data_IF_236658397673
#
_entry.id   IF_236658397673
#
_cell.length_a   1.000
_cell.length_b   1.000
_cell.length_c   1.000
_cell.angle_alpha   90.00
_cell.angle_beta   90.00
_cell.angle_gamma   90.00
#
_symmetry.space_group_name_H-M   'P 1'
#
loop_
_entity.id
_entity.type
_entity.pdbx_description
1 polymer ?
#
# COMPACT_ATOMS: atom_id res chain seq x y z
N UNK A 1 0.40 -4.33 24.82
CA UNK A 1 0.83 -5.90 24.41
C UNK A 1 1.76 -5.36 23.67
N UNK A 2 3.14 -6.19 23.70
CA UNK A 2 4.24 -5.65 22.90
C UNK A 2 3.87 -6.65 21.74
N UNK A 3 4.03 -6.54 20.42
CA UNK A 3 3.62 -7.39 19.66
C UNK A 3 5.16 -8.50 19.24
N UNK A 4 4.90 -9.77 19.45
CA UNK A 4 6.19 -10.66 19.57
C UNK A 4 6.02 -11.12 17.84
N UNK A 5 7.78 -11.31 18.09
CA UNK A 5 8.18 -11.94 16.51
C UNK A 5 6.70 -13.46 16.20
N UNK A 6 6.45 -14.03 16.80
CA UNK A 6 5.00 -14.86 16.87
C UNK A 6 3.92 -14.46 16.16
N UNK A 7 3.52 -12.73 16.05
CA UNK A 7 2.47 -12.44 15.74
C UNK A 7 2.34 -12.49 13.71
N UNK A 8 1.36 -12.57 13.76
CA UNK A 8 0.60 -12.82 12.17
C UNK A 8 0.83 -11.19 11.35
N UNK A 9 1.70 -10.89 10.71
CA UNK A 9 1.67 -9.64 9.80
C UNK A 9 1.00 -10.16 8.53
N UNK A 10 0.08 -9.02 7.83
CA UNK A 10 -0.76 -8.47 6.58
C UNK A 10 -0.38 -7.92 5.73
N UNK A 11 0.55 -8.62 5.02
CA UNK A 11 0.94 -7.27 3.33
C UNK A 11 -0.34 -7.06 2.82
N UNK A 12 -0.25 -5.96 2.03
CA UNK A 12 -1.63 -5.75 1.26
C UNK A 12 -0.55 -5.09 0.61
N UNK A 13 -0.99 -5.62 -0.95
CA UNK A 13 -0.55 -4.97 -2.24
C UNK A 13 -0.91 -3.53 -3.11
N UNK A 14 -0.29 -2.84 -3.07
CA UNK A 14 -0.68 -1.64 -3.84
C UNK A 14 -0.24 -1.08 -5.44
N UNK A 15 0.33 -1.69 -5.58
CA UNK A 15 1.79 -1.70 -6.76
C UNK A 15 0.69 -1.66 -7.98
N UNK A 16 -0.22 -1.97 -8.21
CA UNK A 16 -1.52 -2.44 -9.33
C UNK A 16 -2.16 -0.91 -9.94
N UNK A 17 -2.08 -0.70 -8.26
CA UNK A 17 -3.14 0.93 -8.14
C UNK A 17 -1.77 2.04 -8.12
N UNK A 18 -1.63 2.40 -6.91
CA UNK A 18 -0.78 3.05 -6.64
C UNK A 18 0.72 3.36 -7.02
N UNK A 19 0.98 2.23 -7.08
CA UNK A 19 2.35 2.25 -8.14
C UNK A 19 2.00 2.33 -9.33
N UNK A 20 1.02 1.71 -10.53
CA UNK A 20 0.88 2.11 -11.50
C UNK A 20 0.16 3.69 -12.10
N UNK A 21 0.06 3.97 -10.92
CA UNK A 21 -0.54 5.51 -11.44
C UNK A 21 0.27 6.43 -11.85
N UNK A 22 1.31 6.09 -11.20
CA UNK A 22 2.32 7.09 -11.47
C UNK A 22 3.84 6.47 -12.15
N UNK A 23 3.69 5.07 -13.21
CA UNK A 23 4.60 4.79 -13.77
C UNK A 23 5.29 5.37 -14.91
N UNK A 24 4.24 6.11 -15.50
CA UNK A 24 4.73 6.81 -16.43
C UNK A 24 4.32 6.79 -17.69
N UNK A 25 4.19 5.64 -17.99
CA UNK A 25 3.70 4.85 -19.23
C UNK A 25 2.38 3.72 -18.85
N UNK A 26 1.24 3.58 -19.89
CA UNK A 26 0.26 2.69 -19.80
C UNK A 26 0.74 1.03 -19.88
N UNK A 27 0.88 0.03 -19.05
CA UNK A 27 1.10 -1.31 -18.73
C UNK A 27 -0.42 -1.69 -19.34
N UNK A 28 -0.02 -2.55 -20.41
CA UNK A 28 -0.98 -2.89 -21.50
C UNK A 28 -2.43 -3.91 -20.40
N UNK A 29 -3.50 -4.15 -20.92
CA UNK A 29 -4.23 -4.70 -19.40
C UNK A 29 -4.38 -6.42 -19.24
N UNK A 30 -3.83 -6.89 -20.58
CA UNK A 30 -3.41 -8.53 -20.45
C UNK A 30 -2.25 -8.62 -19.18
N UNK A 31 -1.38 -7.63 -19.29
CA UNK A 31 0.18 -7.26 -18.06
C UNK A 31 -0.28 -7.50 -16.76
N UNK A 32 -1.16 -6.13 -16.96
CA UNK A 32 -1.82 -6.35 -15.16
C UNK A 32 -2.69 -7.36 -14.81
N UNK A 33 -3.62 -7.48 -15.72
CA UNK A 33 -4.43 -9.02 -15.56
C UNK A 33 -3.30 -9.87 -15.05
N UNK A 34 -2.25 -10.10 -15.66
CA UNK A 34 -1.17 -11.57 -15.44
C UNK A 34 -0.11 -10.95 -14.13
N UNK A 35 -0.16 -10.06 -14.19
CA UNK A 35 0.55 -9.63 -12.19
C UNK A 35 -0.22 -9.86 -11.57
N UNK A 36 -1.31 -9.48 -11.59
CA UNK A 36 -2.55 -9.39 -10.60
C UNK A 36 -2.82 -10.99 -9.99
N UNK A 37 -2.95 -11.70 -11.11
CA UNK A 37 -3.25 -13.74 -10.92
C UNK A 37 -2.02 -13.65 -10.22
N UNK A 38 -0.97 -13.43 -10.65
CA UNK A 38 0.39 -13.84 -10.02
C UNK A 38 0.55 -13.17 -8.30
N UNK A 39 0.20 -12.16 -8.34
CA UNK A 39 0.18 -11.55 -7.09
C UNK A 39 -0.74 -11.80 -6.44
N UNK A 40 -1.93 -12.05 -6.82
CA UNK A 40 -3.10 -13.22 -5.60
C UNK A 40 -2.45 -14.19 -5.23
N UNK A 41 -1.34 -15.03 -5.96
CA UNK A 41 -0.78 -16.18 -5.54
C UNK A 41 0.41 -16.59 -4.45
N UNK A 42 0.72 -14.82 -4.11
CA UNK A 42 1.86 -15.07 -3.08
C UNK A 42 1.76 -15.19 -2.11
N UNK A 43 0.24 -14.83 -1.60
CA UNK A 43 -0.22 -15.08 0.22
C UNK A 43 -0.76 -13.29 0.62
N UNK A 44 -0.46 -12.57 -0.16
CA UNK A 44 -0.98 -11.41 0.09
C UNK A 44 -1.97 -11.42 0.94
N UNK A 45 -2.62 -11.08 1.57
CA UNK A 45 -4.00 -10.79 1.93
C UNK A 45 -5.15 -9.78 1.32
N UNK A 46 -4.72 -9.18 1.00
CA UNK A 46 -5.05 -7.56 0.08
C UNK A 46 -5.14 -7.50 -1.15
N UNK A 47 -5.10 -6.59 -2.07
CA UNK A 47 -4.67 -6.27 -3.17
C UNK A 47 -5.90 -5.37 -3.82
N UNK A 48 -5.02 -3.94 -3.83
CA UNK A 48 -5.63 -2.82 -4.13
C UNK A 48 -5.43 -3.28 -6.10
N UNK A 49 -6.11 -3.51 -6.63
CA UNK A 49 -6.38 -3.49 -7.90
C UNK A 49 -6.27 -2.81 -9.30
N UNK A 50 -6.94 -1.37 -8.73
CA UNK A 50 -7.08 -0.15 -9.31
C UNK A 50 -8.10 1.01 -8.74
N UNK A 51 -8.36 1.89 -9.83
CA UNK A 51 -8.96 3.27 -9.10
C UNK A 51 -9.92 3.38 -10.14
N UNK A 52 -11.32 3.86 -9.69
CA UNK A 52 -12.53 3.93 -10.81
C UNK A 52 -12.41 5.68 -11.00
N UNK A 53 -11.33 6.59 -10.70
CA UNK A 53 -10.93 7.70 -11.01
C UNK A 53 -11.49 7.93 -12.83
N UNK A 54 -11.29 9.62 -12.61
CA UNK A 54 -11.72 9.92 -14.10
C UNK A 54 -10.26 8.88 -15.23
N UNK A 55 -10.53 8.33 -16.60
CA UNK A 55 -9.72 8.29 -17.47
C UNK A 55 -9.03 9.79 -17.67
N UNK A 56 -9.47 10.82 -17.73
CA UNK A 56 -8.55 12.22 -18.07
C UNK A 56 -7.63 12.23 -17.09
N UNK A 57 -7.86 11.73 -15.64
CA UNK A 57 -7.49 12.54 -14.70
C UNK A 57 -5.93 11.71 -14.34
N UNK A 58 -6.07 10.17 -14.47
CA UNK A 58 -5.16 9.41 -14.60
C UNK A 58 -5.23 8.10 -15.60
N UNK A 59 -5.15 8.16 -16.46
CA UNK A 59 -5.09 7.67 -17.87
C UNK A 59 -4.27 6.38 -17.73
N UNK A 60 -3.42 5.93 -17.02
CA UNK A 60 -2.40 4.63 -16.74
C UNK A 60 -3.52 3.32 -16.13
N UNK A 61 -4.93 4.06 -15.83
CA UNK A 61 -5.89 3.06 -15.00
C UNK A 61 -6.86 3.31 -15.35
N UNK A 62 -7.09 3.76 -16.66
CA UNK A 62 -8.59 3.48 -17.90
C UNK A 62 -9.25 2.63 -17.90
N UNK A 63 -8.82 1.25 -17.78
CA UNK A 63 -9.20 0.06 -17.96
C UNK A 63 -9.46 -0.91 -16.85
N UNK A 64 -10.04 -0.21 -15.77
CA UNK A 64 -10.09 -0.67 -14.27
C UNK A 64 -11.33 -1.85 -14.46
N UNK A 65 -12.40 -1.76 -15.40
CA UNK A 65 -13.80 -2.56 -15.36
C UNK A 65 -12.73 -4.02 -16.20
N UNK A 66 -12.27 -3.73 -17.28
CA UNK A 66 -11.56 -4.68 -17.82
C UNK A 66 -10.94 -5.78 -17.10
N UNK A 67 -9.74 -5.13 -16.32
CA UNK A 67 -8.75 -5.75 -15.51
C UNK A 67 -9.91 -6.62 -14.18
N UNK A 68 -10.78 -5.58 -13.89
CA UNK A 68 -11.62 -6.62 -12.49
C UNK A 68 -12.53 -7.38 -13.45
N UNK A 69 -12.96 -7.39 -14.20
CA UNK A 69 -13.32 -8.48 -14.68
C UNK A 69 -13.11 -9.70 -15.39
N UNK A 70 -11.52 -9.49 -15.61
CA UNK A 70 -10.71 -10.82 -16.14
C UNK A 70 -9.90 -11.42 -15.20
N UNK A 71 -9.26 -10.58 -14.22
CA UNK A 71 -8.95 -11.64 -13.27
C UNK A 71 -8.99 -12.67 -12.13
N UNK A 72 -8.46 -13.74 -11.71
CA UNK A 72 -8.95 -14.78 -11.46
C UNK A 72 -8.86 -14.64 -9.99
N UNK A 73 -9.98 -14.90 -8.94
CA UNK A 73 -10.09 -14.59 -7.39
C UNK A 73 -9.81 -15.69 -6.72
N UNK A 74 -8.20 -15.39 -6.06
CA UNK A 74 -7.84 -16.06 -5.35
C UNK A 74 -8.46 -16.19 -3.59
N UNK A 75 -8.98 -17.42 -2.76
CA UNK A 75 -9.69 -17.71 -1.43
C UNK A 75 -8.76 -16.73 -0.97
N UNK A 76 -9.85 -15.80 -0.25
CA UNK A 76 -8.51 -15.45 1.27
C UNK A 76 -8.02 -14.06 0.89
N UNK A 77 -8.15 -13.96 -0.78
CA UNK A 77 -7.52 -12.69 -1.14
C UNK A 77 -8.68 -11.46 -1.11
N UNK A 78 -8.75 -10.11 -0.10
CA UNK A 78 -9.38 -8.93 -0.14
C UNK A 78 -8.73 -8.07 -1.64
N UNK A 79 -10.09 -8.02 -2.54
CA UNK A 79 -10.19 -7.38 -3.60
C UNK A 79 -10.37 -5.67 -3.41
N UNK A 80 -9.75 -4.40 -3.30
CA UNK A 80 -9.96 -3.17 -3.28
C UNK A 80 -9.57 -2.86 -4.45
N UNK A 81 -10.58 -1.70 -4.24
CA UNK A 81 -10.31 -0.45 -5.64
C UNK A 81 -10.62 0.57 -5.36
N UNK A 82 -9.78 1.55 -5.44
CA UNK A 82 -9.91 3.44 -5.01
C UNK A 82 -11.37 3.46 -6.19
N UNK A 83 -11.90 4.64 -5.09
CA UNK A 83 -13.12 5.59 -5.44
C UNK A 83 -12.76 6.90 -4.74
N UNK A 84 -12.87 7.72 -5.98
CA UNK A 84 -13.09 9.37 -5.45
C UNK A 84 -14.07 10.02 -5.14
N UNK A 85 -15.69 9.53 -5.75
CA UNK A 85 -16.84 9.85 -5.34
C UNK A 85 -17.94 8.47 -5.93
N UNK A 86 -19.20 9.15 -5.47
CA UNK A 86 -20.32 8.33 -5.85
C UNK A 86 -20.27 7.81 -7.33
N UNK A 87 -19.89 8.14 -8.24
CA UNK A 87 -19.69 7.81 -9.98
C UNK A 87 -19.05 6.68 -10.18
N UNK A 88 -17.71 6.99 -9.05
CA UNK A 88 -16.82 6.05 -8.28
C UNK A 88 -17.63 4.69 -8.30
N UNK A 89 -18.09 4.95 -6.95
CA UNK A 89 -18.96 3.59 -6.21
C UNK A 89 -20.11 3.46 -7.25
N UNK A 90 -20.63 4.09 -8.34
CA UNK A 90 -22.00 3.42 -8.69
C UNK A 90 -20.93 1.73 -10.27
N UNK A 91 -19.74 2.46 -10.68
CA UNK A 91 -18.73 1.57 -11.23
C UNK A 91 -18.53 0.11 -10.33
N UNK A 92 -18.00 0.61 -9.43
CA UNK A 92 -17.31 -0.42 -8.52
C UNK A 92 -18.58 -1.48 -8.18
N UNK A 93 -20.15 -0.86 -7.86
CA UNK A 93 -21.04 -1.88 -7.50
C UNK A 93 -21.10 -2.61 -9.18
N UNK A 94 -20.76 -2.11 -10.15
CA UNK A 94 -21.05 -3.04 -11.26
C UNK A 94 -20.17 -4.29 -11.84
N UNK A 95 -19.33 -4.51 -10.51
CA UNK A 95 -18.14 -4.99 -10.96
C UNK A 95 -17.66 -6.25 -9.28
N UNK A 96 -17.18 -7.25 -9.53
CA UNK A 96 -17.23 -8.13 -8.15
C UNK A 96 -15.57 -7.92 -7.47
N UNK A 97 -16.43 -6.56 -6.20
CA UNK A 97 -15.35 -6.14 -5.91
C UNK A 97 -15.52 -6.73 -3.91
N UNK A 98 -14.81 -6.79 -2.90
CA UNK A 98 -15.45 -6.96 -1.60
C UNK A 98 -14.91 -5.48 -0.99
N UNK A 99 -14.26 -4.38 -1.36
CA UNK A 99 -13.87 -3.24 -1.01
C UNK A 99 -13.64 -2.17 -1.46
N UNK A 100 -14.44 -1.15 -0.99
CA UNK A 100 -13.76 0.14 -1.99
C UNK A 100 -12.84 0.75 -1.04
N UNK A 101 -11.76 1.46 -1.20
CA UNK A 101 -10.76 2.34 -0.91
C UNK A 101 -11.43 4.22 -0.85
N UNK A 102 -11.97 5.07 0.10
CA UNK A 102 -11.53 5.97 0.04
C UNK A 102 -10.56 7.01 0.26
N UNK A 103 -10.21 8.34 -0.46
CA UNK A 103 -8.41 9.00 0.18
C UNK A 103 -9.05 10.01 0.42
N UNK A 104 -9.23 10.48 1.60
CA UNK A 104 -8.90 12.30 2.28
C UNK A 104 -7.40 12.80 2.75
N UNK A 105 -6.86 13.76 2.46
CA UNK A 105 -5.64 14.24 2.99
C UNK A 105 -5.89 14.99 4.43
N UNK A 106 -5.92 14.54 5.34
CA UNK A 106 -5.68 15.42 6.81
C UNK A 106 -5.89 16.84 6.82
N UNK A 107 -4.57 17.04 6.16
CA UNK A 107 -4.19 18.35 5.49
C UNK A 107 -5.01 19.31 4.54
N UNK A 108 -5.68 20.65 4.70
CA UNK A 108 -6.99 21.12 4.06
C UNK A 108 -6.40 21.99 3.15
N UNK A 109 -5.09 21.87 3.08
CA UNK A 109 -4.18 22.64 1.56
C UNK A 109 -3.97 21.46 0.79
N UNK A 110 -3.58 20.40 1.20
CA UNK A 110 -3.25 19.16 0.30
C UNK A 110 -4.28 18.55 0.02
N UNK A 111 -5.52 18.12 0.53
CA UNK A 111 -6.92 17.94 -0.12
C UNK A 111 -7.47 18.76 -1.09
N UNK A 112 -7.03 20.39 -0.95
CA UNK A 112 -7.50 20.96 -1.82
C UNK A 112 -7.02 20.83 -2.89
N UNK A 113 -6.00 20.49 -2.73
CA UNK A 113 -4.89 20.08 -4.33
C UNK A 113 -5.42 19.11 -5.00
N UNK A 114 -5.58 17.74 -4.28
CA UNK A 114 -5.84 16.78 -4.62
C UNK A 114 -7.00 16.47 -5.01
N UNK A 115 -8.07 16.84 -4.10
CA UNK A 115 -9.72 16.28 -4.19
C UNK A 115 -10.53 17.48 -4.96
N UNK A 116 -9.81 18.89 -4.75
CA UNK A 116 -10.75 20.08 -5.36
C UNK A 116 -11.65 20.41 -4.32
N UNK A 117 -11.51 19.74 -3.06
CA UNK A 117 -12.43 20.31 -1.91
C UNK A 117 -12.11 20.14 -0.93
N UNK A 118 -12.98 20.79 0.56
CA UNK A 118 -12.55 20.55 1.62
C UNK A 118 -13.02 19.55 2.23
N UNK A 119 -11.73 19.10 3.43
CA UNK A 119 -11.97 18.06 4.32
C UNK A 119 -13.27 18.07 4.75
N UNK A 120 -14.38 18.82 5.07
CA UNK A 120 -15.64 18.89 5.44
C UNK A 120 -16.56 18.20 4.46
N UNK A 121 -16.24 18.55 2.82
CA UNK A 121 -17.13 18.19 1.69
C UNK A 121 -16.29 16.94 1.51
N UNK A 122 -15.26 16.18 1.37
CA UNK A 122 -14.89 14.53 1.30
C UNK A 122 -15.83 13.79 2.25
N UNK A 123 -15.99 14.23 3.87
CA UNK A 123 -16.82 13.56 4.74
C UNK A 123 -17.99 13.49 4.61
N UNK A 124 -18.84 14.85 4.09
CA UNK A 124 -20.23 14.97 3.42
C UNK A 124 -20.14 13.63 2.50
N UNK A 125 -19.52 13.34 0.90
CA UNK A 125 -19.60 12.36 -0.07
C UNK A 125 -19.03 11.15 0.65
N UNK A 126 -18.41 10.98 1.45
CA UNK A 126 -18.06 9.62 2.06
C UNK A 126 -19.16 8.89 2.88
N UNK A 127 -19.88 9.88 3.93
CA UNK A 127 -21.60 9.31 4.43
C UNK A 127 -22.06 8.91 3.11
N UNK A 128 -22.44 9.72 2.36
CA UNK A 128 -23.06 9.41 1.15
C UNK A 128 -22.61 7.94 0.29
N UNK A 129 -21.82 7.78 0.49
CA UNK A 129 -20.69 6.21 -0.07
C UNK A 129 -21.03 5.43 0.68
N UNK A 130 -20.99 5.75 2.21
CA UNK A 130 -21.08 4.20 3.04
C UNK A 130 -22.65 3.93 3.05
N UNK A 131 -23.72 4.68 2.61
CA UNK A 131 -25.23 4.82 2.71
C UNK A 131 -25.07 3.96 1.65
N UNK A 132 -24.72 3.72 0.35
CA UNK A 132 -24.99 3.84 -0.80
C UNK A 132 -24.31 2.61 -1.81
N UNK A 133 -23.20 1.98 -0.23
CA UNK A 133 -22.04 1.01 -0.86
C UNK A 133 -22.66 -0.57 -1.46
N UNK A 134 -23.58 -0.72 -0.56
CA UNK A 134 -24.26 -1.83 -0.71
C UNK A 134 -23.60 -3.23 -0.10
N UNK A 135 -23.25 -4.23 -0.57
CA UNK A 135 -22.10 -5.07 0.55
C UNK A 135 -20.87 -5.16 0.58
N UNK A 136 -20.59 -3.84 -0.26
CA UNK A 136 -19.01 -3.40 -0.30
C UNK A 136 -18.62 -3.22 0.98
N UNK A 137 -17.48 -3.28 1.58
CA UNK A 137 -17.00 -2.89 2.73
C UNK A 137 -16.41 -1.50 1.98
N UNK A 138 -16.09 -0.50 3.00
CA UNK A 138 -15.83 0.83 2.85
C UNK A 138 -14.28 1.35 3.86
N UNK A 139 -12.80 1.03 3.24
CA UNK A 139 -11.85 1.28 3.87
C UNK A 139 -11.65 2.79 3.54
N UNK A 140 -11.21 3.89 5.19
CA UNK A 140 -11.04 5.23 4.95
C UNK A 140 -9.23 5.51 4.84
N UNK A 141 -8.40 5.84 3.64
CA UNK A 141 -7.23 6.67 3.84
C UNK A 141 -6.93 7.61 4.44
N UNK A 142 -6.55 7.73 5.60
CA UNK A 142 -5.98 9.34 6.22
C UNK A 142 -4.67 9.70 5.38
N UNK A 143 -4.43 10.55 4.01
CA UNK A 143 -3.47 11.18 3.72
C UNK A 143 -2.65 12.21 4.25
N UNK A 144 -1.46 12.24 4.22
CA UNK A 144 -0.56 13.19 4.97
C UNK A 144 -0.88 12.96 6.65
N UNK A 145 -1.13 12.16 6.97
CA UNK A 145 -1.06 11.44 8.63
C UNK A 145 0.16 11.93 9.10
N UNK A 146 0.95 11.87 8.60
CA UNK A 146 2.40 11.97 9.04
C UNK A 146 3.13 13.59 8.94
N UNK A 147 2.30 14.30 8.21
CA UNK A 147 2.92 15.46 7.67
C UNK A 147 2.56 16.16 6.44
N UNK A 148 2.76 17.27 6.04
CA UNK A 148 2.05 17.42 4.50
C UNK A 148 2.87 18.71 4.02
N UNK A 149 2.98 18.42 2.64
CA UNK A 149 3.96 19.06 1.67
C UNK A 149 4.29 20.35 1.72
N UNK A 150 2.37 21.11 1.98
CA UNK A 150 2.45 22.20 2.15
C UNK A 150 1.96 23.15 3.09
N UNK A 151 2.15 22.07 4.06
CA UNK A 151 1.16 22.90 5.75
C UNK A 151 2.80 22.50 6.74
N UNK A 152 3.38 21.37 6.53
CA UNK A 152 4.70 20.82 7.44
C UNK A 152 4.06 19.90 8.15
N UNK A 153 4.71 19.69 9.55
CA UNK A 153 3.78 19.36 10.68
C UNK A 153 2.10 19.33 10.70
N UNK A 154 1.78 17.74 10.88
CA UNK A 154 0.10 17.18 11.27
C UNK A 154 0.63 17.04 12.44
N UNK A 155 -0.20 17.66 13.43
CA UNK A 155 -0.62 17.32 14.95
C UNK A 155 -1.20 16.22 15.38
N UNK A 156 -1.18 14.96 15.78
CA UNK A 156 -1.52 14.08 15.82
C UNK A 156 -2.98 13.68 15.98
N UNK A 157 -3.26 14.24 17.16
CA UNK A 157 -5.14 15.33 17.59
C UNK A 157 -5.98 15.07 16.18
N UNK A 158 -5.20 16.28 15.11
CA UNK A 158 -6.47 16.07 13.92
C UNK A 158 -6.60 14.73 12.99
N UNK A 159 -5.45 13.72 13.35
CA UNK A 159 -5.76 12.55 12.93
C UNK A 159 -6.63 11.40 13.64
N UNK A 160 -6.20 11.81 14.66
CA UNK A 160 -7.35 11.05 15.92
C UNK A 160 -9.07 11.92 15.32
N UNK A 161 -8.94 12.91 15.71
CA UNK A 161 -10.58 13.21 15.10
C UNK A 161 -10.80 12.93 14.12
N UNK A 162 -9.96 13.57 12.62
CA UNK A 162 -10.86 12.36 11.51
C UNK A 162 -10.87 10.65 11.70
N UNK A 163 -9.75 10.29 12.30
CA UNK A 163 -10.38 8.86 12.62
C UNK A 163 -11.97 8.57 13.17
N UNK A 164 -11.99 9.39 13.66
CA UNK A 164 -13.02 8.70 14.73
C UNK A 164 -14.23 9.79 13.86
N UNK A 165 -14.25 10.44 13.11
CA UNK A 165 -15.37 11.12 12.34
C UNK A 165 -15.66 10.15 11.12
N UNK A 166 -14.44 9.66 10.27
CA UNK A 166 -14.63 8.47 9.48
C UNK A 166 -15.32 7.49 9.83
N UNK A 167 -15.25 6.52 11.08
CA UNK A 167 -15.34 5.64 11.82
C UNK A 167 -17.28 6.25 12.00
N UNK A 168 -17.56 7.52 12.34
CA UNK A 168 -18.54 8.03 12.77
C UNK A 168 -19.98 8.30 11.49
N UNK A 169 -18.76 8.46 10.33
CA UNK A 169 -20.09 8.47 8.87
C UNK A 169 -20.18 6.82 8.35
N UNK A 170 -19.85 5.86 8.58
CA UNK A 170 -19.83 4.67 8.46
C UNK A 170 -18.62 3.56 7.63
N UNK A 171 -17.21 4.13 7.89
CA UNK A 171 -15.92 3.76 7.17
C UNK A 171 -15.66 2.53 8.39
N UNK A 172 -15.28 1.40 7.32
CA UNK A 172 -15.68 -0.02 8.08
C UNK A 172 -14.21 -0.30 8.75
N UNK A 173 -12.74 0.49 8.02
CA UNK A 173 -11.31 0.56 8.35
C UNK A 173 -10.79 1.87 8.07
N UNK A 174 -9.37 1.54 8.53
CA UNK A 174 -8.58 3.13 8.26
C UNK A 174 -7.33 3.01 7.72
N UNK A 175 -6.77 3.36 6.73
CA UNK A 175 -5.41 3.70 6.79
C UNK A 175 -4.63 4.98 7.23
N UNK A 176 -3.60 4.71 7.87
CA UNK A 176 -2.78 5.73 8.30
C UNK A 176 -1.74 5.87 7.49
N UNK A 177 -1.65 7.06 6.31
CA UNK A 177 -0.58 7.03 5.22
C UNK A 177 0.69 8.20 5.20
N UNK A 178 1.53 7.92 5.16
CA UNK A 178 2.88 9.11 5.02
C UNK A 178 2.98 9.01 3.41
N UNK A 179 2.20 9.49 3.51
CA UNK A 179 2.06 10.31 1.59
C UNK A 179 3.10 10.68 0.80
N UNK A 180 4.20 11.45 1.74
CA UNK A 180 5.75 12.32 1.42
C UNK A 180 6.27 11.47 2.09
N UNK A 181 6.79 10.39 2.59
CA UNK A 181 7.62 9.49 3.40
C UNK A 181 8.46 10.53 4.48
N UNK A 182 7.92 11.29 5.06
CA UNK A 182 9.02 12.22 5.94
C UNK A 182 8.53 11.48 6.89
N UNK A 183 7.50 10.23 7.42
CA UNK A 183 7.41 10.14 9.07
C UNK A 183 8.96 9.84 9.40
N UNK A 184 8.78 9.29 11.22
CA UNK A 184 9.90 8.77 11.57
C UNK A 184 9.11 7.51 12.76
N UNK A 185 10.12 7.08 13.67
CA UNK A 185 9.72 5.58 13.66
C UNK A 185 9.15 6.39 15.04
N UNK A 186 9.40 7.31 15.77
CA UNK A 186 8.80 7.42 16.71
C UNK A 186 7.54 7.99 16.74
N UNK A 187 7.00 8.70 16.08
CA UNK A 187 6.25 9.70 15.41
C UNK A 187 4.92 8.33 14.77
N UNK A 188 5.33 7.41 14.27
CA UNK A 188 4.52 6.00 13.61
C UNK A 188 4.30 5.36 15.04
N UNK A 189 5.07 4.94 15.56
CA UNK A 189 4.58 4.85 16.56
C UNK A 189 3.87 4.77 17.64
N UNK A 190 3.86 6.32 18.29
CA UNK A 190 2.77 7.22 19.18
C UNK A 190 1.68 7.08 18.30
N UNK A 191 1.84 7.69 17.11
CA UNK A 191 0.43 7.84 16.16
C UNK A 191 -0.40 6.50 16.45
N UNK A 192 0.27 5.66 15.81
CA UNK A 192 -0.46 4.41 15.62
C UNK A 192 -0.66 3.63 17.27
N UNK A 193 -0.16 3.92 18.40
CA UNK A 193 -0.75 3.47 19.69
C UNK A 193 -2.25 4.28 19.82
N UNK A 194 -2.05 5.70 19.92
CA UNK A 194 -3.35 6.56 20.18
C UNK A 194 -4.67 6.25 18.77
N UNK A 195 -4.39 5.96 17.49
CA UNK A 195 -5.54 5.41 17.06
C UNK A 195 -5.63 3.86 17.20
N UNK A 196 -5.05 3.26 17.74
CA UNK A 196 -5.29 1.86 18.28
C UNK A 196 -6.33 1.62 19.22
N UNK A 197 -5.94 2.75 20.72
CA UNK A 197 -6.30 3.16 21.57
C UNK A 197 -8.28 3.59 21.68
N UNK A 198 -8.35 4.59 20.63
CA UNK A 198 -9.23 5.36 20.45
C UNK A 198 -10.05 4.49 19.66
N UNK A 199 -9.59 3.74 19.00
CA UNK A 199 -10.72 2.98 17.90
C UNK A 199 -10.60 1.43 18.12
N UNK A 200 -11.26 0.74 19.59
CA UNK A 200 -10.84 -0.82 19.11
C UNK A 200 -11.30 -1.56 18.38
N UNK A 201 -10.80 -2.33 17.79
CA UNK A 201 -11.36 -3.83 17.35
C UNK A 201 -11.70 -3.04 15.54
N UNK A 202 -11.40 -2.02 15.59
CA UNK A 202 -11.22 -1.27 13.92
C UNK A 202 -9.74 -2.04 13.12
N UNK A 203 -9.96 -2.42 12.31
CA UNK A 203 -8.47 -2.69 11.38
C UNK A 203 -7.73 -1.53 11.16
N UNK A 204 -6.84 -1.64 11.16
CA UNK A 204 -6.04 -0.38 11.01
C UNK A 204 -4.70 -0.75 9.87
N UNK A 205 -4.76 0.07 8.78
CA UNK A 205 -3.43 -0.50 8.03
C UNK A 205 -2.50 0.71 8.44
N UNK A 206 -1.02 0.56 7.91
CA UNK A 206 0.00 1.21 7.68
C UNK A 206 0.64 1.46 6.45
N UNK A 207 0.54 2.54 5.92
CA UNK A 207 0.73 3.00 4.56
C UNK A 207 1.57 3.89 4.31
N UNK A 208 3.33 3.58 3.72
CA UNK A 208 4.50 4.41 4.31
C UNK A 208 4.95 4.49 3.11
N UNK A 209 5.59 5.76 2.53
CA UNK A 209 6.57 5.86 1.60
C UNK A 209 7.72 5.89 1.78
N UNK A 210 8.55 4.88 0.76
CA UNK A 210 10.34 5.27 1.21
C UNK A 210 11.00 6.44 0.64
N UNK A 211 10.35 7.91 0.73
CA UNK A 211 11.00 8.94 0.39
C UNK A 211 12.24 8.97 0.53
N UNK A 212 12.25 8.96 2.27
CA UNK A 212 13.71 9.22 3.10
C UNK A 212 14.49 8.22 3.67
N UNK A 213 13.76 6.70 3.11
CA UNK A 213 14.52 5.55 3.34
C UNK A 213 14.36 5.16 4.93
N UNK A 214 13.27 5.44 5.13
CA UNK A 214 12.34 5.19 6.88
C UNK A 214 11.18 4.10 6.85
N UNK A 215 11.01 3.78 5.53
CA UNK A 215 9.96 3.20 5.58
C UNK A 215 9.71 1.80 6.13
N UNK A 216 10.56 0.82 5.90
CA UNK A 216 10.98 -0.87 6.80
C UNK A 216 10.50 -0.39 7.99
N UNK A 217 11.70 0.73 8.75
CA UNK A 217 11.91 0.84 10.17
C UNK A 217 10.38 1.60 10.53
N UNK A 218 10.13 2.71 9.72
CA UNK A 218 8.55 2.82 10.36
C UNK A 218 7.77 1.90 10.48
N UNK A 219 7.39 0.65 9.73
CA UNK A 219 6.51 -0.56 9.45
C UNK A 219 7.10 -0.93 10.74
N UNK A 220 8.05 -1.29 11.29
CA UNK A 220 8.18 -1.61 12.46
C UNK A 220 7.94 -1.78 13.58
N UNK A 221 7.84 0.18 13.68
CA UNK A 221 7.49 0.65 14.76
C UNK A 221 5.63 0.92 14.85
N UNK A 222 5.62 0.64 13.62
CA UNK A 222 3.73 0.62 13.42
C UNK A 222 3.13 -0.55 13.93
N UNK A 223 4.55 -2.18 13.81
CA UNK A 223 3.93 -3.24 14.34
C UNK A 223 4.41 -3.18 15.90
N UNK A 224 4.89 -2.70 16.49
CA UNK A 224 5.21 -2.31 17.57
C UNK A 224 4.49 -1.85 18.61
N UNK A 225 3.48 -1.07 17.75
CA UNK A 225 2.53 -0.16 18.39
C UNK A 225 1.63 -0.92 18.08
N UNK A 226 1.14 -1.84 17.76
CA UNK A 226 -0.16 -2.72 17.15
C UNK A 226 -0.75 -3.09 16.05
N UNK A 227 0.05 -2.27 15.31
CA UNK A 227 -0.23 -2.93 13.83
C UNK A 227 -0.23 -3.80 13.04
N UNK A 228 -0.94 -4.64 12.60
CA UNK A 228 -0.80 -5.95 11.66
C UNK A 228 -0.91 -5.94 10.70
N UNK A 229 -1.61 -4.64 9.67
CA UNK A 229 -1.56 -4.45 8.02
C UNK A 229 -0.68 -3.57 7.42
N UNK A 230 -0.17 -4.04 6.93
CA UNK A 230 1.15 -2.92 5.81
C UNK A 230 0.40 -3.26 4.52
N UNK A 231 0.67 -1.41 3.74
CA UNK A 231 0.63 -1.81 2.30
C UNK A 231 1.61 -1.74 1.60
N UNK A 232 1.72 -2.11 0.79
CA UNK A 232 3.16 -1.96 -0.02
C UNK A 232 3.07 -2.10 -1.52
N UNK A 233 4.32 -1.98 -2.04
CA UNK A 233 3.81 -2.22 -3.51
C UNK A 233 5.05 -2.87 -4.01
N UNK A 234 5.32 -3.85 -5.29
CA UNK A 234 5.87 -4.44 -5.84
C UNK A 234 6.78 -3.97 -6.55
N UNK A 235 8.42 -3.97 -6.40
CA UNK A 235 9.17 -3.33 -6.75
C UNK A 235 9.83 -2.20 -6.32
N UNK A 236 8.83 -1.46 -5.25
CA UNK A 236 9.19 -0.22 -4.74
C UNK A 236 8.31 0.75 -5.45
N UNK A 237 7.32 0.29 -6.85
CA UNK A 237 6.89 1.66 -7.70
C UNK A 237 5.67 2.45 -6.24
N UNK A 238 5.56 3.53 -7.50
CA UNK A 238 4.47 4.69 -6.34
C UNK A 238 5.16 6.07 -6.99
N UNK A 239 4.44 6.85 -5.93
CA UNK A 239 4.95 7.99 -5.56
C UNK A 239 3.70 9.08 -5.69
N UNK A 240 3.92 10.18 -4.67
CA UNK A 240 2.74 11.28 -5.15
C UNK A 240 3.33 12.35 -6.39
N UNK A 241 2.49 12.37 -7.05
CA UNK A 241 2.79 13.51 -8.48
C UNK A 241 3.06 14.86 -8.10
N UNK A 242 2.66 15.24 -6.76
CA UNK A 242 2.83 16.66 -6.20
C UNK A 242 3.77 16.65 -5.22
N UNK A 243 4.66 15.56 -4.68
CA UNK A 243 5.78 15.28 -3.95
C UNK A 243 7.42 15.32 -4.79
N UNK A 244 8.11 16.68 -5.21
CA UNK A 244 9.13 16.49 -6.28
C UNK A 244 9.79 15.75 -5.93
N UNK A 245 10.57 14.72 -6.16
CA UNK A 245 12.12 13.56 -5.68
C UNK A 245 11.21 12.63 -4.59
N UNK A 246 9.76 12.23 -4.57
CA UNK A 246 9.10 11.02 -3.75
C UNK A 246 9.30 9.47 -4.68
N UNK A 247 10.19 8.78 -3.79
CA UNK A 247 10.86 7.49 -4.26
C UNK A 247 9.92 6.25 -4.06
N UNK A 248 8.70 6.87 -3.68
CA UNK A 248 7.80 5.77 -4.25
C UNK A 248 7.66 4.90 -2.72
N UNK A 249 6.44 4.01 -2.86
CA UNK A 249 6.22 3.41 -1.82
C UNK A 249 7.31 2.31 -1.15
N UNK A 250 6.97 1.46 0.03
CA UNK A 250 7.74 0.70 0.73
C UNK A 250 7.80 -0.43 -0.20
N UNK A 251 8.63 -0.97 -0.06
CA UNK A 251 9.17 -2.20 -1.42
C UNK A 251 8.60 -3.33 -1.07
N UNK A 252 7.32 -4.13 -1.46
CA UNK A 252 6.65 -5.18 -0.83
C UNK A 252 7.90 -6.31 -0.64
N UNK A 253 8.45 -6.83 -1.22
CA UNK A 253 9.75 -7.67 -1.07
C UNK A 253 10.99 -7.30 -0.34
N UNK A 254 11.15 -5.90 -0.16
CA UNK A 254 12.33 -5.83 0.68
C UNK A 254 11.65 -5.68 2.48
N UNK A 255 10.16 -5.37 2.37
CA UNK A 255 9.32 -5.75 3.02
C UNK A 255 9.33 -7.10 3.65
N UNK A 256 8.64 -7.53 3.00
CA UNK A 256 8.72 -9.13 3.53
C UNK A 256 9.97 -9.94 3.80
N UNK A 257 11.00 -10.15 3.01
CA UNK A 257 12.55 -10.04 3.18
C UNK A 257 12.34 -9.66 5.25
N UNK A 258 12.00 -8.01 5.28
CA UNK A 258 12.66 -7.94 6.66
C UNK A 258 12.20 -8.19 7.62
N UNK A 259 10.78 -8.84 7.57
CA UNK A 259 9.56 -9.02 8.22
C UNK A 259 10.04 -10.59 8.72
N UNK A 260 10.22 -11.86 7.30
CA UNK A 260 10.36 -12.86 7.70
C UNK A 260 11.57 -13.12 8.13
N UNK A 261 12.67 -12.79 7.47
CA UNK A 261 14.59 -12.69 8.50
C UNK A 261 14.02 -11.92 9.93
N UNK A 262 13.66 -11.26 10.42
CA UNK A 262 13.02 -10.85 11.67
C UNK A 262 12.74 -11.35 12.25
N UNK A 263 11.80 -12.45 12.49
CA UNK A 263 11.29 -13.85 12.49
C UNK A 263 9.38 -13.67 12.87
N UNK A 264 8.84 -12.70 12.34
CA UNK A 264 7.47 -12.44 12.05
C UNK A 264 6.92 -13.57 10.98
N UNK A 265 5.57 -13.45 11.80
CA UNK A 265 4.98 -14.73 10.59
C UNK A 265 4.12 -14.21 9.35
N UNK A 266 5.08 -14.06 8.29
CA UNK A 266 4.35 -13.87 7.41
C UNK A 266 3.90 -14.46 6.04
N UNK A 267 2.78 -15.02 6.19
CA UNK A 267 2.82 -16.25 5.47
C UNK A 267 2.55 -15.48 3.25
N UNK A 268 3.78 -15.08 3.35
CA UNK A 268 4.00 -14.44 2.12
C UNK A 268 5.54 -15.09 1.15
N UNK A 269 4.82 -15.65 -0.30
CA UNK A 269 6.07 -16.00 -1.06
C UNK A 269 6.90 -15.31 -1.76
N UNK A 270 7.73 -14.98 -1.44
CA UNK A 270 8.94 -13.86 -1.14
C UNK A 270 9.89 -14.23 -2.47
N UNK A 271 9.76 -15.64 -3.24
CA UNK A 271 9.81 -15.56 -4.10
C UNK A 271 9.50 -15.79 -5.61
N UNK A 272 8.23 -15.68 -5.24
CA UNK A 272 6.96 -15.11 -6.17
C UNK A 272 6.60 -14.01 -6.28
N UNK A 273 7.22 -13.09 -5.35
CA UNK A 273 7.13 -11.75 -5.10
C UNK A 273 8.33 -10.89 -6.10
N UNK A 274 9.67 -11.55 -5.73
CA UNK A 274 10.58 -11.32 -6.51
C UNK A 274 10.92 -11.43 -7.86
N UNK A 275 9.71 -12.93 -8.10
CA UNK A 275 9.67 -13.27 -9.93
C UNK A 275 8.31 -11.94 -10.25
N UNK A 276 7.59 -11.78 -9.81
CA UNK A 276 6.60 -10.71 -10.05
C UNK A 276 7.59 -9.28 -10.52
N UNK A 277 8.26 -8.42 -9.42
CA UNK A 277 8.98 -7.59 -9.77
C UNK A 277 10.04 -7.85 -10.96
N UNK A 278 10.47 -9.09 -11.36
CA UNK A 278 11.51 -9.14 -12.62
C UNK A 278 10.34 -9.02 -13.71
N UNK A 279 9.19 -9.40 -13.60
CA UNK A 279 8.27 -9.49 -14.89
C UNK A 279 7.61 -7.98 -14.90
N UNK A 280 7.68 -7.22 -14.03
CA UNK A 280 7.30 -5.46 -13.99
C UNK A 280 8.33 -4.55 -14.19
N UNK A 281 9.58 -5.19 -13.80
CA UNK A 281 10.46 -4.54 -14.25
C UNK A 281 11.12 -4.50 -16.11
N UNK A 282 10.79 -5.46 -16.50
CA UNK A 282 10.71 -5.85 -18.41
C UNK A 282 9.43 -4.92 -18.77
N UNK A 283 8.49 -4.76 -18.30
CA UNK A 283 7.33 -3.58 -18.47
C UNK A 283 7.48 -2.10 -18.46
N UNK A 284 8.29 -1.64 -17.52
CA UNK A 284 8.64 -0.50 -16.96
C UNK A 284 10.22 0.13 -17.47
N UNK A 285 10.02 1.11 -18.09
CA UNK A 285 11.35 1.68 -18.50
C UNK A 285 12.07 2.46 -17.55
N UNK A 286 12.11 2.47 -16.42
CA UNK A 286 12.61 2.66 -15.68
C UNK A 286 12.93 1.59 -14.69
N UNK A 287 14.46 1.68 -13.65
CA UNK A 287 14.72 0.85 -12.57
C UNK A 287 13.41 0.45 -11.54
N UNK A 288 13.40 -0.33 -10.55
CA UNK A 288 12.44 -0.69 -9.85
C UNK A 288 13.57 -0.22 -8.42
N UNK A 289 12.73 0.51 -7.73
CA UNK A 289 13.40 0.74 -6.23
C UNK A 289 13.80 -0.34 -5.39
N UNK A 290 13.12 -1.11 -5.28
CA UNK A 290 13.07 -2.15 -4.56
C UNK A 290 15.03 -2.96 -4.76
N UNK A 291 15.43 -3.16 -3.35
CA UNK A 291 16.39 -4.07 -3.50
C UNK A 291 16.64 -6.05 -3.69
N UNK A 292 15.90 -6.37 -2.69
CA UNK A 292 15.43 -8.09 -2.83
C UNK A 292 15.68 -8.71 -4.15
N UNK A 293 14.65 -8.17 -5.28
CA UNK A 293 14.92 -8.39 -6.68
C UNK A 293 16.32 -8.58 -7.22
N UNK A 294 17.03 -7.51 -7.02
CA UNK A 294 18.15 -7.50 -7.26
C UNK A 294 19.49 -8.58 -6.70
N UNK A 295 19.56 -8.60 -5.29
CA UNK A 295 20.32 -8.96 -4.56
C UNK A 295 19.65 -10.60 -4.21
N UNK A 296 18.67 -10.94 -4.23
CA UNK A 296 18.16 -12.12 -3.81
C UNK A 296 17.69 -12.08 -2.13
N UNK A 297 17.28 -13.05 -1.46
CA UNK A 297 17.39 -12.96 -0.44
C UNK A 297 18.34 -13.36 0.66
N UNK A 298 18.09 -13.42 1.88
CA UNK A 298 19.29 -13.36 3.09
C UNK A 298 19.99 -14.93 2.87
N UNK A 299 19.06 -16.08 2.12
CA UNK A 299 19.61 -17.48 1.58
C UNK A 299 19.92 -17.22 0.30
N UNK A 300 19.72 -16.78 0.00
CA UNK A 300 20.81 -16.79 -1.58
C UNK A 300 22.16 -16.66 -1.25
N UNK A 301 22.69 -17.56 -2.03
CA UNK A 301 23.82 -18.40 -2.25
C UNK A 301 24.66 -17.81 -3.35
N UNK A 302 25.97 -17.90 -3.71
CA UNK A 302 26.43 -17.32 -4.62
C UNK A 302 27.66 -18.66 -4.85
N UNK A 303 27.76 -19.55 -6.24
CA UNK A 303 29.32 -20.34 -6.67
C UNK A 303 30.51 -19.44 -5.73
N UNK A 304 31.28 -20.41 -5.11
CA UNK A 304 32.16 -19.80 -4.69
C UNK A 304 33.38 -19.70 -5.89
N UNK A 305 34.01 -18.65 -5.84
CA UNK A 305 34.79 -18.18 -7.17
C UNK A 305 36.35 -19.71 -7.03
N UNK A 306 36.50 -19.88 -8.10
CA UNK A 306 37.49 -21.27 -8.25
C UNK A 306 39.28 -21.00 -7.34
N UNK A 307 39.23 -19.32 -7.20
CA UNK A 307 40.86 -19.33 -6.65
C UNK A 307 40.13 -19.56 -4.77
N UNK A 308 39.19 -19.09 -4.48
CA UNK A 308 38.62 -19.30 -2.94
C UNK A 308 38.34 -20.95 -2.86
N UNK A 309 37.82 -21.51 -3.95
CA UNK A 309 37.95 -22.90 -3.44
C UNK A 309 39.21 -23.94 -3.23
N UNK A 310 40.35 -23.49 -4.11
CA UNK A 310 41.64 -23.52 -4.31
C UNK A 310 42.52 -23.35 -2.96
N UNK A 311 42.12 -21.94 -2.70
CA UNK A 311 42.93 -21.57 -1.44
C UNK A 311 42.14 -22.13 -0.14
N UNK A 312 40.88 -22.63 -0.12
CA UNK A 312 40.35 -23.62 0.75
C UNK A 312 40.75 -25.15 0.91
N UNK A 313 40.93 -25.46 -0.02
CA UNK A 313 41.47 -27.33 -0.27
C UNK A 313 40.35 -27.62 -0.62
N UNK A 314 39.08 -27.13 -0.65
CA UNK A 314 37.33 -27.38 -1.46
C UNK A 314 37.87 -28.06 -2.89
N UNK A 315 38.95 -27.97 -3.50
CA UNK A 315 38.81 -28.84 -4.97
C UNK A 315 38.55 -30.49 -4.68
N UNK A 316 37.57 -30.93 -5.40
CA UNK A 316 37.03 -31.51 -5.98
C UNK A 316 37.22 -31.78 -7.28
#
# INVERSE_FOLDING_TARGET
MLIRPADQIYIQEVGMRDGLQSAGQFVETEDKVRLLNRLSKTGVSKIEVTSFVSPKAVPLLADAETVLSAIEREPGVVYTALIPNLRGLDRALAVELDEVNVVMSVSEAHNMTNLRMTCEASLKQFREICMNRGSLKVNGTLATAFGCPFTGAVHPSVVLDWAKRFLDAGIDSLTLADTIGTATPHQVFDLCCNVIDICPGVEVTLHLHNTRGLAIANAMSGISAGILRLDSSVGGIGGCPYAPGATGNVCTEDLVHALTFDGYQCAVDLDGLIAVSCDLQLLLASPLPGLVHLAGSKTTMHPMPYDLKSRLGLES
#
